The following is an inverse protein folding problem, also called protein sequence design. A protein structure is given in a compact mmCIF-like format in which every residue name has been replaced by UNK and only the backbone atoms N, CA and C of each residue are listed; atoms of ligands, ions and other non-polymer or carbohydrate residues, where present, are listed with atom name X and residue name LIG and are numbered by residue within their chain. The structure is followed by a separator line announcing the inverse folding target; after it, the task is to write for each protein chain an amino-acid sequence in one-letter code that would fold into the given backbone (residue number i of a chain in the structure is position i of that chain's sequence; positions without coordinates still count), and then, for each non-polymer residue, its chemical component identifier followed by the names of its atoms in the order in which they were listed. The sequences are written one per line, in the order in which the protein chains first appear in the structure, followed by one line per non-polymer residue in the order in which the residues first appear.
data_IF_342418628591
#
_entry.id   IF_342418628591
#
_cell.length_a   1.000
_cell.length_b   1.000
_cell.length_c   1.000
_cell.angle_alpha   90.00
_cell.angle_beta   90.00
_cell.angle_gamma   90.00
#
_symmetry.space_group_name_H-M   'P 1'
#
loop_
_entity.id
_entity.type
_entity.pdbx_description
1 polymer ?
#
# COMPACT_ATOMS: atom_id res chain seq x y z
N UNK A 1 19.05 -24.75 -34.08
CA UNK A 1 18.80 -24.82 -35.42
C UNK A 1 17.20 -24.23 -35.37
N UNK A 2 17.58 -23.89 -36.80
CA UNK A 2 16.23 -23.14 -37.92
C UNK A 2 15.40 -22.14 -37.43
N UNK A 3 15.90 -20.93 -37.59
CA UNK A 3 14.52 -19.85 -38.21
C UNK A 3 14.10 -20.48 -39.47
N UNK A 4 12.49 -19.48 -39.87
CA UNK A 4 11.86 -19.26 -40.72
C UNK A 4 11.88 -17.52 -40.91
N UNK A 5 12.42 -17.04 -41.77
CA UNK A 5 12.18 -16.17 -42.74
C UNK A 5 10.86 -16.33 -44.01
N UNK A 6 10.16 -15.57 -43.85
CA UNK A 6 9.45 -15.35 -45.14
C UNK A 6 9.92 -13.98 -45.68
N UNK A 7 11.15 -13.55 -46.94
CA UNK A 7 10.96 -12.49 -47.50
C UNK A 7 9.67 -12.73 -49.06
N UNK A 8 10.26 -11.49 -49.67
CA UNK A 8 9.81 -11.35 -51.14
C UNK A 8 8.45 -10.66 -51.59
N UNK A 9 7.88 -10.05 -52.59
CA UNK A 9 8.33 -8.78 -52.82
C UNK A 9 7.88 -8.20 -54.58
N UNK A 10 7.92 -7.36 -54.87
CA UNK A 10 7.64 -6.56 -55.84
C UNK A 10 6.24 -5.97 -56.05
N UNK A 11 5.97 -4.61 -56.44
CA UNK A 11 6.78 -4.08 -57.28
C UNK A 11 6.00 -2.28 -57.15
N UNK A 12 7.04 -1.05 -57.92
CA UNK A 12 6.95 0.04 -57.95
C UNK A 12 5.69 0.39 -59.43
N UNK A 13 5.59 1.82 -58.92
CA UNK A 13 5.77 2.67 -60.01
C UNK A 13 5.20 4.11 -60.21
N UNK A 14 5.40 4.95 -59.98
CA UNK A 14 4.94 5.84 -60.01
C UNK A 14 5.88 6.96 -61.57
N UNK A 15 5.39 7.98 -62.29
CA UNK A 15 4.94 9.08 -61.99
C UNK A 15 3.94 10.00 -62.63
N UNK A 16 4.33 11.08 -62.83
CA UNK A 16 3.82 12.66 -63.82
C UNK A 16 2.73 12.68 -64.54
N UNK A 17 1.83 14.05 -64.52
CA UNK A 17 2.71 15.54 -64.90
C UNK A 17 1.20 16.29 -64.70
N UNK A 18 1.50 17.22 -63.73
CA UNK A 18 1.78 19.01 -64.20
C UNK A 18 0.68 19.62 -65.27
N UNK A 19 0.17 20.38 -64.82
CA UNK A 19 -0.28 21.97 -65.57
C UNK A 19 -0.99 22.68 -64.09
N UNK A 20 -0.62 24.06 -65.05
CA UNK A 20 -0.77 25.28 -63.67
C UNK A 20 -1.40 26.39 -64.34
N UNK A 21 -2.81 26.95 -63.98
CA UNK A 21 -2.88 28.45 -64.59
C UNK A 21 -3.14 29.03 -63.10
N UNK A 22 -3.02 30.56 -63.59
CA UNK A 22 -3.00 31.81 -63.31
C UNK A 22 -4.47 32.50 -62.14
N UNK A 23 -3.83 33.24 -61.23
CA UNK A 23 -4.60 33.88 -60.60
C UNK A 23 -5.82 34.99 -60.75
N UNK A 24 -6.22 35.84 -60.17
CA UNK A 24 -5.87 37.34 -59.82
C UNK A 24 -6.68 37.45 -58.09
N UNK A 25 -5.67 38.32 -57.82
CA UNK A 25 -5.46 39.30 -56.40
C UNK A 25 -7.42 39.18 -55.49
N UNK A 26 -7.22 39.57 -54.30
CA UNK A 26 -8.57 40.10 -53.94
C UNK A 26 -7.67 40.01 -52.00
N UNK A 27 -7.32 41.21 -51.84
CA UNK A 27 -6.39 42.10 -50.57
C UNK A 27 -7.16 42.05 -49.76
N UNK A 28 -6.63 41.95 -48.54
CA UNK A 28 -7.03 42.77 -47.14
C UNK A 28 -7.72 41.64 -46.56
N UNK A 29 -7.89 41.10 -45.30
CA UNK A 29 -7.73 40.58 -43.89
C UNK A 29 -6.69 39.74 -43.18
N UNK A 30 -5.57 40.37 -42.49
CA UNK A 30 -5.08 39.38 -42.08
C UNK A 30 -5.94 39.76 -40.45
N UNK A 31 -6.82 38.70 -40.45
CA UNK A 31 -7.66 38.81 -38.83
C UNK A 31 -6.58 37.16 -38.65
N UNK A 32 -5.75 37.37 -37.91
CA UNK A 32 -5.11 36.46 -37.24
C UNK A 32 -6.17 35.74 -36.14
N UNK A 33 -6.58 34.61 -36.55
CA UNK A 33 -7.26 33.84 -35.89
C UNK A 33 -6.35 33.45 -34.88
N UNK A 34 -5.78 33.88 -33.69
CA UNK A 34 -5.54 33.38 -32.73
C UNK A 34 -6.48 31.87 -32.13
N UNK A 35 -6.60 30.98 -32.79
CA UNK A 35 -6.72 29.81 -32.15
C UNK A 35 -7.33 29.56 -30.75
N UNK A 36 -7.54 30.29 -29.78
CA UNK A 36 -7.85 30.26 -28.65
C UNK A 36 -8.90 28.82 -28.90
N UNK A 37 -8.10 27.66 -28.56
CA UNK A 37 -9.03 26.19 -28.22
C UNK A 37 -9.99 26.76 -27.05
N UNK A 38 -11.55 26.99 -27.51
CA UNK A 38 -12.36 26.96 -26.61
C UNK A 38 -12.31 25.27 -25.99
N UNK A 39 -11.79 25.10 -24.82
CA UNK A 39 -11.73 24.50 -24.31
C UNK A 39 -13.23 24.94 -23.38
N UNK A 40 -13.88 24.08 -23.18
CA UNK A 40 -15.31 24.28 -22.27
C UNK A 40 -14.64 24.58 -20.90
N UNK A 41 -13.72 24.20 -20.57
CA UNK A 41 -13.03 23.92 -19.29
C UNK A 41 -12.22 24.94 -18.44
N UNK A 42 -12.67 26.42 -19.03
CA UNK A 42 -11.75 27.76 -18.66
C UNK A 42 -12.51 28.23 -18.33
N UNK A 43 -14.44 28.35 -18.36
CA UNK A 43 -15.31 29.74 -17.96
C UNK A 43 -15.50 29.14 -16.11
N UNK A 44 -15.10 30.53 -15.93
CA UNK A 44 -15.12 30.96 -13.95
C UNK A 44 -15.92 29.76 -13.17
N UNK A 45 -17.57 29.93 -13.78
CA UNK A 45 -18.48 28.98 -13.21
C UNK A 45 -18.11 27.19 -13.19
N UNK A 46 -17.28 26.71 -14.42
CA UNK A 46 -16.67 25.22 -14.39
C UNK A 46 -15.42 25.26 -14.01
N UNK A 47 -14.73 25.97 -13.19
CA UNK A 47 -13.87 26.39 -11.80
C UNK A 47 -14.20 26.58 -11.38
N UNK A 48 -15.40 26.95 -10.58
CA UNK A 48 -16.19 27.10 -8.95
C UNK A 48 -16.53 25.49 -9.12
N UNK A 49 -17.23 25.35 -10.06
CA UNK A 49 -17.62 24.00 -9.58
C UNK A 49 -16.72 22.68 -9.92
N UNK A 50 -15.74 22.78 -10.50
CA UNK A 50 -14.73 21.70 -10.10
C UNK A 50 -13.60 22.19 -8.63
N UNK A 51 -13.75 23.32 -8.32
CA UNK A 51 -13.12 23.56 -6.91
C UNK A 51 -14.10 23.10 -5.94
N UNK A 52 -15.65 23.00 -6.23
CA UNK A 52 -16.19 22.50 -5.25
C UNK A 52 -16.53 20.58 -5.19
N UNK A 53 -16.67 20.72 -6.56
CA UNK A 53 -16.64 18.84 -6.66
C UNK A 53 -14.97 18.33 -5.92
N UNK A 54 -13.61 19.14 -5.76
CA UNK A 54 -12.45 19.18 -5.43
C UNK A 54 -12.51 19.40 -3.52
N UNK A 55 -13.04 19.91 -3.12
CA UNK A 55 -13.45 20.29 -1.50
C UNK A 55 -13.95 18.79 -1.26
N UNK A 56 -14.87 18.54 -1.78
CA UNK A 56 -16.26 17.64 -1.36
C UNK A 56 -15.34 16.04 -1.42
N UNK A 57 -14.64 15.62 -2.37
CA UNK A 57 -13.87 14.78 -2.31
C UNK A 57 -12.75 14.41 -1.49
N UNK A 58 -11.61 15.67 -1.11
CA UNK A 58 -10.80 15.87 -0.23
C UNK A 58 -11.27 15.90 0.86
N UNK A 59 -12.17 16.28 1.16
CA UNK A 59 -12.81 16.42 2.88
C UNK A 59 -13.57 14.86 3.07
N UNK A 60 -14.51 14.64 2.35
CA UNK A 60 -14.24 12.78 2.14
C UNK A 60 -13.44 12.13 2.27
N UNK A 61 -12.34 11.94 1.75
CA UNK A 61 -11.22 10.99 1.35
C UNK A 61 -10.41 11.30 2.58
N UNK A 62 -10.43 11.99 3.03
CA UNK A 62 -9.29 12.50 4.46
C UNK A 62 -9.58 12.10 5.35
N UNK A 63 -10.88 12.87 5.86
CA UNK A 63 -11.47 13.31 7.34
C UNK A 63 -13.03 12.59 7.32
N UNK A 64 -13.60 11.85 6.26
CA UNK A 64 -14.63 11.29 6.60
C UNK A 64 -15.87 12.17 6.79
N UNK A 65 -15.30 13.63 6.99
CA UNK A 65 -16.73 14.77 7.08
C UNK A 65 -17.10 15.54 5.65
N UNK A 66 -17.97 16.17 5.47
CA UNK A 66 -18.19 17.36 4.74
C UNK A 66 -17.47 18.28 5.34
N UNK A 67 -17.16 18.92 3.68
CA UNK A 67 -16.29 19.90 3.74
C UNK A 67 -16.81 21.41 4.58
N UNK A 68 -16.25 22.29 5.32
CA UNK A 68 -16.70 23.36 5.38
C UNK A 68 -16.67 24.47 4.65
N UNK A 69 -17.72 25.82 5.07
CA UNK A 69 -17.92 26.84 4.16
C UNK A 69 -16.21 27.58 3.24
N UNK A 70 -15.33 27.03 4.32
CA UNK A 70 -14.04 27.74 4.11
C UNK A 70 -13.38 27.19 2.66
N UNK A 71 -13.58 25.38 3.07
CA UNK A 71 -13.48 24.54 1.38
C UNK A 71 -14.00 24.81 0.60
N UNK A 72 -15.15 24.98 0.82
CA UNK A 72 -16.53 25.09 -0.50
C UNK A 72 -16.17 26.04 -1.06
N UNK A 73 -15.67 27.71 -0.81
CA UNK A 73 -15.51 28.51 -1.39
C UNK A 73 -14.07 28.52 -1.32
N UNK A 74 -12.94 27.70 -1.70
CA UNK A 74 -11.95 27.93 -1.79
C UNK A 74 -11.45 27.94 -3.56
N UNK A 75 -10.51 28.87 -4.21
CA UNK A 75 -10.16 28.71 -5.40
C UNK A 75 -9.16 27.60 -5.46
N UNK A 76 -8.46 27.06 -4.57
CA UNK A 76 -7.55 26.14 -4.79
C UNK A 76 -7.94 24.95 -2.98
N UNK A 77 -8.69 24.26 -3.49
CA UNK A 77 -8.71 23.32 -2.12
C UNK A 77 -7.79 21.99 -1.97
N UNK A 78 -7.15 22.01 -2.76
CA UNK A 78 -5.86 20.83 -2.50
C UNK A 78 -4.03 21.80 -1.87
N UNK A 79 -4.84 23.16 -1.68
CA UNK A 79 -3.67 24.10 -0.75
C UNK A 79 -4.15 23.69 0.54
N UNK A 80 -5.47 23.00 0.96
CA UNK A 80 -5.91 22.52 2.51
C UNK A 80 -5.42 21.18 2.66
N UNK A 81 -4.67 20.08 2.04
CA UNK A 81 -4.30 19.22 2.02
C UNK A 81 -3.60 18.87 3.25
N UNK A 82 -2.25 19.71 3.59
CA UNK A 82 -2.02 19.38 4.96
C UNK A 82 -2.38 19.61 6.00
N UNK A 83 -3.29 20.79 6.24
CA UNK A 83 -3.81 20.15 7.41
C UNK A 83 -4.97 19.93 7.70
N UNK A 84 -5.27 19.40 6.60
CA UNK A 84 -6.11 18.01 7.07
C UNK A 84 -5.38 16.41 7.09
N UNK A 85 -4.38 16.64 6.67
CA UNK A 85 -3.71 15.84 7.25
C UNK A 85 -2.69 15.73 8.65
N UNK A 86 -3.12 16.44 9.18
CA UNK A 86 -2.17 17.19 10.51
C UNK A 86 -3.28 17.22 11.57
N UNK A 87 -4.77 16.41 10.85
CA UNK A 87 -6.04 16.50 11.86
C UNK A 87 -6.46 15.46 12.52
N UNK A 88 -6.72 15.21 13.61
CA UNK A 88 -7.18 14.05 14.50
C UNK A 88 -7.95 13.51 13.79
N UNK A 89 -9.16 13.92 13.02
CA UNK A 89 -9.54 13.14 11.87
C UNK A 89 -9.02 12.24 11.04
N UNK A 90 -8.00 12.97 10.07
CA UNK A 90 -7.35 12.01 9.13
C UNK A 90 -6.62 10.78 10.08
N UNK A 91 -6.16 11.13 11.26
CA UNK A 91 -5.50 9.93 11.94
C UNK A 91 -6.42 8.99 12.23
N UNK A 92 -7.46 9.03 12.50
CA UNK A 92 -8.64 8.51 12.89
C UNK A 92 -8.81 7.65 11.94
N UNK A 93 -9.12 8.24 11.16
CA UNK A 93 -9.65 7.82 9.25
C UNK A 93 -9.05 6.33 8.72
N UNK A 94 -7.59 6.90 8.90
CA UNK A 94 -6.43 6.32 8.14
C UNK A 94 -5.93 5.08 9.13
N UNK A 95 -6.30 5.02 10.32
CA UNK A 95 -5.62 4.38 11.48
C UNK A 95 -7.09 2.97 11.08
N UNK A 96 -8.19 3.60 11.32
CA UNK A 96 -9.22 2.12 11.10
C UNK A 96 -9.15 0.99 9.64
N UNK A 97 -8.70 2.74 8.24
CA UNK A 97 -8.21 1.70 7.04
C UNK A 97 -7.27 1.04 7.15
N UNK A 98 -6.53 1.16 7.67
CA UNK A 98 -4.74 0.15 7.64
C UNK A 98 -5.66 -1.01 8.60
N UNK A 99 -6.16 -0.48 9.68
CA UNK A 99 -6.48 -1.74 10.58
C UNK A 99 -7.62 -2.97 9.51
N UNK A 100 -8.44 -2.51 9.06
CA UNK A 100 -9.21 -2.96 7.61
C UNK A 100 -8.59 -3.69 7.10
N UNK A 101 -7.33 -3.41 6.49
CA UNK A 101 -6.58 -3.96 5.41
C UNK A 101 -5.65 -4.89 6.28
N UNK A 102 -4.70 -5.01 7.37
CA UNK A 102 -3.79 -5.27 7.94
C UNK A 102 -4.57 -6.79 8.87
N UNK A 103 -5.34 -6.80 9.22
CA UNK A 103 -6.20 -7.43 9.97
C UNK A 103 -7.11 -8.61 9.29
N UNK A 104 -6.88 -9.60 9.31
CA UNK A 104 -7.55 -10.85 8.67
C UNK A 104 -8.99 -10.65 8.78
N UNK A 105 -9.91 -10.03 9.70
CA UNK A 105 -10.91 -9.76 9.82
C UNK A 105 -11.42 -8.79 11.12
N UNK A 106 -12.28 -8.76 11.66
CA UNK A 106 -13.32 -7.77 12.36
C UNK A 106 -12.55 -8.68 13.86
N UNK A 107 -12.34 -7.69 14.95
CA UNK A 107 -12.54 -8.18 16.16
C UNK A 107 -13.66 -8.19 17.04
N UNK A 108 -13.74 -8.67 17.99
CA UNK A 108 -14.76 -8.79 18.77
C UNK A 108 -14.46 -7.77 19.63
N UNK A 109 -13.49 -6.85 20.22
CA UNK A 109 -13.47 -5.88 21.15
C UNK A 109 -12.54 -4.94 20.73
N UNK A 110 -12.56 -4.04 21.05
CA UNK A 110 -11.64 -2.29 20.64
C UNK A 110 -10.23 -2.86 21.92
N UNK A 111 -10.24 -3.49 23.17
CA UNK A 111 -9.40 -4.32 23.50
C UNK A 111 -8.14 -5.12 23.16
N UNK A 112 -8.54 -5.41 21.80
CA UNK A 112 -7.87 -6.59 20.82
C UNK A 112 -7.12 -6.16 19.47
N UNK A 113 -7.55 -4.82 19.66
CA UNK A 113 -6.56 -4.31 18.05
C UNK A 113 -5.77 -3.42 17.98
N UNK A 114 -4.22 -4.50 18.53
CA UNK A 114 -3.46 -3.27 17.68
C UNK A 114 -3.04 -3.14 16.81
N UNK A 115 -3.07 -2.93 15.99
CA UNK A 115 -2.55 -2.36 14.63
C UNK A 115 -3.71 -0.99 14.56
N UNK A 116 -4.58 -0.80 14.78
CA UNK A 116 -5.54 0.38 14.88
C UNK A 116 -5.04 1.23 15.93
N UNK A 117 -4.69 1.02 17.32
CA UNK A 117 -3.82 2.24 17.88
C UNK A 117 -2.46 2.00 17.89
N UNK A 118 -1.84 1.23 17.18
CA UNK A 118 -0.52 1.96 16.60
C UNK A 118 -0.36 2.63 15.39
N UNK A 119 -1.45 2.28 14.42
CA UNK A 119 -1.27 3.01 13.27
C UNK A 119 -1.92 4.77 13.83
N UNK A 120 -3.02 4.69 14.82
CA UNK A 120 -3.32 6.52 15.26
C UNK A 120 -1.94 6.46 16.24
N UNK A 121 -1.29 5.95 16.86
CA UNK A 121 -0.80 6.65 17.53
C UNK A 121 0.84 7.09 16.62
N UNK A 122 0.97 6.35 15.57
CA UNK A 122 2.10 6.78 14.80
C UNK A 122 1.81 8.35 13.75
N UNK A 123 0.44 8.02 12.80
CA UNK A 123 0.13 9.24 12.32
C UNK A 123 -0.03 10.14 13.24
N UNK A 124 -1.01 10.23 14.24
CA UNK A 124 -1.13 11.30 15.54
C UNK A 124 0.24 12.36 15.50
N UNK A 125 1.23 11.71 15.47
CA UNK A 125 2.72 12.18 16.17
C UNK A 125 3.55 12.61 14.89
N UNK A 126 3.48 12.19 13.66
CA UNK A 126 3.90 12.01 12.66
C UNK A 126 5.21 11.35 12.85
N UNK A 127 5.14 10.21 13.15
CA UNK A 127 6.30 9.44 13.38
C UNK A 127 6.67 8.54 11.78
N UNK A 128 7.93 8.46 11.70
CA UNK A 128 8.05 7.21 10.50
C UNK A 128 6.96 5.89 10.51
N UNK A 129 6.56 6.29 9.31
CA UNK A 129 5.24 5.00 9.02
C UNK A 129 5.86 3.26 9.67
N UNK A 130 7.19 3.26 9.25
CA UNK A 130 7.57 1.87 9.07
C UNK A 130 7.58 1.59 10.95
N UNK A 131 7.27 2.67 11.57
CA UNK A 131 7.54 2.62 12.94
C UNK A 131 6.08 1.37 13.81
N UNK A 132 4.98 1.76 12.95
CA UNK A 132 3.94 0.71 13.06
C UNK A 132 4.29 -0.67 12.72
N UNK A 133 5.67 -0.96 12.04
CA UNK A 133 5.95 -2.78 11.53
C UNK A 133 7.41 -2.52 12.60
N UNK A 134 7.90 -1.67 12.93
CA UNK A 134 9.55 -1.89 13.34
C UNK A 134 9.65 -1.01 14.96
N UNK A 135 9.05 -0.48 15.31
CA UNK A 135 8.78 0.50 16.30
C UNK A 135 8.94 -0.02 17.63
N UNK A 136 9.67 0.54 18.47
CA UNK A 136 9.97 0.02 19.72
C UNK A 136 9.21 0.24 20.64
N UNK A 137 7.52 -0.47 20.04
CA UNK A 137 6.15 -0.02 21.13
C UNK A 137 6.37 -1.47 21.74
N UNK A 138 5.02 -1.42 22.86
CA UNK A 138 4.49 -2.47 23.57
C UNK A 138 2.59 -1.64 23.54
N UNK A 139 1.91 -2.11 22.96
CA UNK A 139 0.56 -2.35 22.84
C UNK A 139 -0.16 -3.42 23.76
N UNK A 140 -0.99 -3.20 24.65
CA UNK A 140 -1.44 -3.70 26.13
C UNK A 140 -2.98 -3.30 26.17
N UNK A 141 -4.22 -3.78 26.33
CA UNK A 141 -5.26 -4.07 26.80
C UNK A 141 -5.41 -3.13 28.05
N UNK A 142 -6.21 -1.91 27.79
CA UNK A 142 -6.72 -0.99 29.03
C UNK A 142 -8.36 -2.03 29.72
N UNK A 143 -8.69 -1.09 30.08
CA UNK A 143 -10.31 -1.29 30.05
C UNK A 143 -10.94 -0.92 29.00
N UNK A 144 -10.99 -0.43 28.28
CA UNK A 144 -11.73 0.49 27.55
C UNK A 144 -11.43 0.48 26.00
N UNK A 145 -9.97 0.34 26.14
CA UNK A 145 -8.89 0.54 25.10
C UNK A 145 -7.48 -0.14 24.91
N UNK A 146 -6.70 0.08 23.74
CA UNK A 146 -5.51 -0.18 23.86
C UNK A 146 -4.62 1.11 24.48
N UNK A 147 -3.46 0.71 24.83
CA UNK A 147 -2.46 1.93 25.13
C UNK A 147 -1.08 1.73 24.84
N UNK A 148 -0.25 2.39 23.66
CA UNK A 148 0.84 2.36 23.46
C UNK A 148 2.01 2.74 24.35
N UNK A 149 3.10 1.90 24.88
CA UNK A 149 4.04 2.55 25.32
C UNK A 149 5.32 2.23 24.81
N UNK A 150 6.35 3.07 25.11
CA UNK A 150 7.84 2.19 24.72
C UNK A 150 8.27 1.25 24.90
N UNK A 151 9.17 0.16 24.59
CA UNK A 151 9.40 -1.26 24.68
C UNK A 151 10.88 -1.25 24.01
N UNK A 152 11.87 -1.55 24.40
CA UNK A 152 12.92 -1.39 23.59
C UNK A 152 13.17 -3.05 23.10
N UNK A 153 12.07 -4.13 23.51
CA UNK A 153 12.14 -5.18 22.87
C UNK A 153 10.30 -4.94 21.55
N UNK A 154 10.36 -4.11 21.69
CA UNK A 154 8.89 -4.28 20.85
C UNK A 154 9.52 -4.05 18.85
N UNK A 155 8.12 -4.33 18.37
CA UNK A 155 8.72 -4.99 16.71
C UNK A 155 7.61 -4.49 16.38
N UNK A 156 6.78 -2.86 16.54
CA UNK A 156 5.76 -2.91 15.98
C UNK A 156 4.58 -3.43 16.66
N UNK A 157 2.92 -3.69 16.08
CA UNK A 157 2.56 -4.17 16.34
C UNK A 157 2.50 -5.78 15.88
N UNK A 158 3.38 -6.23 15.60
CA UNK A 158 3.39 -7.96 15.50
C UNK A 158 4.28 -8.22 16.51
N UNK A 159 5.08 -7.70 17.56
CA UNK A 159 5.35 -8.04 18.88
C UNK A 159 4.31 -8.12 20.10
N UNK A 160 2.91 -7.73 19.79
CA UNK A 160 2.26 -7.40 20.74
C UNK A 160 0.98 -8.86 20.89
N UNK A 161 1.22 -9.15 22.25
CA UNK A 161 0.69 -10.33 22.91
C UNK A 161 -0.59 -10.42 22.04
N UNK A 162 -2.09 -9.62 21.93
CA UNK A 162 -2.97 -9.66 21.11
C UNK A 162 -3.00 -10.30 20.04
N UNK A 163 -2.21 -9.90 19.30
CA UNK A 163 -2.09 -9.84 17.70
C UNK A 163 -0.89 -11.08 17.48
N UNK A 164 -0.36 -11.71 18.13
CA UNK A 164 0.61 -12.91 18.62
C UNK A 164 -0.67 -14.38 18.79
N UNK A 165 -1.08 -13.91 19.86
CA UNK A 165 -2.12 -14.54 19.91
C UNK A 165 -2.88 -15.39 18.93
N UNK A 166 -3.62 -14.32 18.25
CA UNK A 166 -4.77 -14.38 17.33
C UNK A 166 -3.87 -14.85 15.67
N UNK A 167 -2.54 -14.54 15.73
CA UNK A 167 -2.19 -15.21 14.16
C UNK A 167 -1.07 -16.15 15.00
N UNK A 168 -1.48 -16.98 15.91
CA UNK A 168 -0.14 -17.82 16.56
C UNK A 168 -0.61 -19.18 15.43
N UNK A 169 -1.45 -19.95 14.81
CA UNK A 169 -2.00 -20.76 14.40
C UNK A 169 -2.04 -22.18 15.21
N UNK A 170 -2.12 -23.26 14.38
CA UNK A 170 -2.27 -24.75 14.98
C UNK A 170 -0.55 -25.72 14.60
N UNK A 171 -0.09 -25.43 14.13
CA UNK A 171 1.40 -25.55 13.69
C UNK A 171 2.08 -26.95 14.93
N UNK A 172 1.78 -27.83 14.44
CA UNK A 172 1.76 -29.14 15.66
C UNK A 172 3.20 -28.76 16.97
N UNK A 173 4.88 -28.05 16.09
CA UNK A 173 5.50 -28.08 16.72
C UNK A 173 6.08 -26.08 16.80
N UNK A 174 4.46 -25.72 16.99
CA UNK A 174 4.12 -24.25 17.80
C UNK A 174 4.77 -23.49 16.79
N UNK A 175 5.32 -23.77 15.51
CA UNK A 175 5.54 -22.71 14.44
C UNK A 175 4.17 -21.61 14.24
N UNK A 176 4.51 -20.53 13.86
CA UNK A 176 3.59 -19.34 13.77
C UNK A 176 3.65 -18.53 12.20
N UNK A 177 3.34 -19.90 11.62
CA UNK A 177 3.08 -19.96 10.22
C UNK A 177 2.10 -18.85 9.96
N UNK A 178 1.12 -18.99 10.50
CA UNK A 178 0.14 -17.78 10.23
C UNK A 178 0.26 -16.46 10.10
N UNK A 179 1.16 -16.58 11.47
CA UNK A 179 2.03 -15.14 11.54
C UNK A 179 2.81 -14.90 10.74
N UNK A 180 3.75 -15.44 10.53
CA UNK A 180 4.88 -15.83 9.31
C UNK A 180 4.06 -15.10 7.69
N UNK A 181 3.66 -15.71 7.66
CA UNK A 181 2.55 -15.35 6.50
C UNK A 181 1.89 -13.66 6.96
N UNK A 182 1.23 -13.51 7.81
CA UNK A 182 0.78 -11.83 7.91
C UNK A 182 2.01 -11.05 7.93
N UNK A 183 3.00 -11.37 8.58
CA UNK A 183 4.06 -10.08 8.57
C UNK A 183 4.70 -9.90 7.29
N UNK A 184 4.67 -10.92 6.28
CA UNK A 184 5.19 -11.04 4.51
C UNK A 184 3.95 -10.10 4.31
N UNK A 185 2.48 -10.70 4.08
CA UNK A 185 1.49 -9.55 3.33
C UNK A 185 1.66 -8.45 4.00
N UNK A 186 1.00 -8.24 5.13
CA UNK A 186 0.98 -6.84 5.89
C UNK A 186 2.45 -5.65 5.64
N UNK A 187 3.58 -6.50 5.37
CA UNK A 187 5.05 -5.64 4.60
C UNK A 187 4.93 -5.46 3.37
N UNK A 188 4.47 -6.75 2.63
CA UNK A 188 4.87 -6.63 0.95
C UNK A 188 3.81 -6.37 0.08
N UNK A 189 2.79 -6.66 0.37
CA UNK A 189 0.88 -7.10 -0.26
C UNK A 189 1.52 -8.47 -1.02
N UNK A 190 2.21 -9.17 -0.49
CA UNK A 190 2.17 -10.66 -1.05
C UNK A 190 1.06 -11.42 -0.24
N UNK A 191 0.02 -11.56 -1.70
CA UNK A 191 -0.91 -12.86 -1.07
C UNK A 191 -0.45 -14.04 -1.25
N UNK A 192 -0.60 -15.14 -0.19
CA UNK A 192 -0.49 -16.76 -0.73
C UNK A 192 -1.67 -16.74 -0.63
N UNK A 193 -2.02 -17.38 -1.48
CA UNK A 193 -3.61 -18.61 -2.03
C UNK A 193 -3.32 -19.91 -1.61
N UNK A 194 -4.27 -20.22 -0.06
CA UNK A 194 -3.56 -21.87 -0.23
C UNK A 194 -4.16 -22.43 -1.38
N UNK A 195 -3.30 -23.64 -1.62
CA UNK A 195 -3.35 -24.76 -2.37
C UNK A 195 -4.82 -25.10 -1.79
N UNK A 196 -5.97 -25.63 -2.26
CA UNK A 196 -7.04 -26.37 -2.24
C UNK A 196 -6.34 -27.98 -1.91
N UNK A 197 -6.96 -27.99 -0.72
CA UNK A 197 -6.16 -29.43 -0.42
C UNK A 197 -7.18 -31.05 0.11
N UNK A 198 -6.97 -31.85 -0.78
CA UNK A 198 -7.98 -33.03 -0.76
C UNK A 198 -8.06 -33.00 0.58
N UNK A 199 -9.27 -34.25 1.21
CA UNK A 199 -9.56 -35.06 2.16
C UNK A 199 -8.10 -35.84 2.27
N UNK A 200 -7.24 -36.15 3.31
CA UNK A 200 -6.72 -36.69 3.85
C UNK A 200 -4.76 -36.49 3.13
N UNK A 201 -4.53 -35.33 2.61
CA UNK A 201 -3.22 -34.38 2.04
C UNK A 201 -2.29 -34.30 3.64
N UNK A 202 -1.63 -34.75 3.12
CA UNK A 202 -0.28 -34.32 4.54
C UNK A 202 -0.08 -32.81 4.45
N UNK A 203 -0.40 -32.35 5.90
CA UNK A 203 -0.39 -30.84 5.78
C UNK A 203 0.89 -30.57 6.70
N UNK A 204 1.44 -31.92 7.10
CA UNK A 204 2.90 -31.62 8.21
C UNK A 204 3.89 -31.01 7.58
N UNK A 205 4.88 -30.68 8.42
CA UNK A 205 5.86 -30.30 7.86
C UNK A 205 6.67 -31.33 6.85
N UNK A 206 6.23 -32.50 6.71
CA UNK A 206 7.32 -33.23 5.87
C UNK A 206 6.01 -33.44 4.51
N UNK A 207 4.69 -33.34 5.00
CA UNK A 207 4.00 -33.11 3.77
C UNK A 207 4.07 -32.00 2.84
N UNK A 208 4.47 -30.71 3.60
CA UNK A 208 4.64 -29.40 2.85
C UNK A 208 6.22 -29.34 1.96
N UNK A 209 6.63 -30.59 2.36
CA UNK A 209 8.12 -30.54 1.24
C UNK A 209 7.81 -31.32 -0.10
N UNK A 210 6.63 -31.36 -0.03
CA UNK A 210 5.97 -32.44 -1.31
C UNK A 210 6.18 -30.76 -2.25
N UNK A 211 6.35 -31.24 -3.92
CA UNK A 211 6.17 -30.32 -4.84
C UNK A 211 4.99 -29.41 -4.74
N UNK A 212 3.96 -29.43 -4.32
CA UNK A 212 2.65 -28.60 -4.24
C UNK A 212 3.20 -27.40 -3.59
N UNK A 213 3.64 -28.07 -2.25
CA UNK A 213 3.67 -26.92 -1.21
C UNK A 213 5.06 -26.32 -0.95
N UNK A 214 6.27 -26.79 -1.43
CA UNK A 214 7.11 -26.95 -1.42
C UNK A 214 7.91 -25.25 -1.97
N UNK A 215 7.38 -25.02 -2.80
CA UNK A 215 7.51 -23.31 -3.43
C UNK A 215 7.31 -22.91 -2.62
N UNK A 216 5.68 -22.19 -1.87
CA UNK A 216 5.79 -21.24 -1.17
C UNK A 216 6.40 -21.42 0.59
N UNK A 217 6.18 -22.74 0.77
CA UNK A 217 6.92 -23.49 2.36
C UNK A 217 8.88 -23.61 2.42
N UNK A 218 9.31 -23.36 1.10
CA UNK A 218 10.62 -23.92 1.65
C UNK A 218 11.93 -23.31 0.60
N UNK A 219 11.36 -23.12 -0.73
CA UNK A 219 12.13 -22.89 -2.25
C UNK A 219 12.16 -21.28 -2.58
N UNK A 220 11.37 -20.62 -1.70
CA UNK A 220 10.97 -19.08 -2.96
C UNK A 220 11.66 -18.34 -1.61
N UNK A 221 11.95 -16.25 -2.25
CA UNK A 221 12.28 -15.73 -1.76
C UNK A 221 11.45 -15.34 0.02
N UNK A 222 9.89 -16.07 -0.42
CA UNK A 222 8.86 -15.76 0.99
C UNK A 222 9.01 -17.16 1.39
N UNK A 223 9.47 -17.80 1.04
CA UNK A 223 9.63 -19.28 2.05
C UNK A 223 8.55 -19.16 3.33
N UNK A 224 7.76 -19.82 3.81
CA UNK A 224 7.04 -19.58 4.78
C UNK A 224 7.73 -19.83 6.16
N UNK A 225 7.95 -21.79 5.98
CA UNK A 225 8.45 -22.14 6.99
C UNK A 225 9.67 -21.59 7.37
N UNK A 226 10.72 -21.05 6.54
CA UNK A 226 11.56 -20.41 6.90
C UNK A 226 11.36 -19.29 7.47
N UNK A 227 10.93 -18.49 6.94
CA UNK A 227 10.05 -17.31 7.94
C UNK A 227 9.60 -17.53 9.22
N UNK A 228 9.37 -18.28 9.45
CA UNK A 228 8.51 -18.92 10.72
C UNK A 228 9.63 -19.43 11.25
N UNK A 229 10.78 -19.75 11.19
CA UNK A 229 12.01 -20.39 12.19
C UNK A 229 12.47 -19.19 12.98
N UNK A 230 12.21 -17.72 12.54
CA UNK A 230 12.75 -16.39 13.36
C UNK A 230 11.96 -16.04 13.90
N UNK A 231 10.32 -16.89 14.25
CA UNK A 231 9.67 -15.82 15.19
C UNK A 231 9.40 -16.97 16.43
N UNK A 232 9.17 -16.18 17.04
CA UNK A 232 8.31 -16.56 18.78
C UNK A 232 7.86 -18.06 18.73
N UNK A 233 7.88 -19.14 19.07
CA UNK A 233 7.29 -20.50 19.20
C UNK A 233 6.33 -20.35 20.17
N UNK A 234 5.35 -20.89 19.65
CA UNK A 234 3.62 -21.15 20.25
C UNK A 234 3.99 -21.96 21.21
N UNK A 235 3.46 -22.01 22.93
CA UNK A 235 3.37 -23.21 23.77
C UNK A 235 2.25 -22.71 23.86
N UNK A 236 1.36 -24.45 24.43
CA UNK A 236 0.06 -24.02 24.85
C UNK A 236 -0.96 -24.06 23.88
N UNK A 237 -2.32 -23.37 23.88
CA UNK A 237 -3.44 -23.70 22.88
C UNK A 237 -4.45 -22.51 24.06
N UNK A 238 -5.63 -22.17 23.16
CA UNK A 238 -6.45 -20.79 23.53
C UNK A 238 -5.53 -19.55 24.48
N UNK A 239 -6.40 -19.40 25.46
CA UNK A 239 -6.33 -18.45 26.87
C UNK A 239 -4.63 -18.12 27.06
N UNK A 240 -4.16 -19.82 27.39
CA UNK A 240 -3.10 -20.26 27.94
C UNK A 240 -1.48 -19.74 26.95
N UNK A 241 -1.90 -19.58 25.79
CA UNK A 241 -0.63 -19.17 24.68
C UNK A 241 0.34 -18.57 25.20
N UNK A 242 1.53 -19.05 25.17
CA UNK A 242 2.52 -18.50 25.86
C UNK A 242 3.48 -18.49 24.88
N UNK A 243 4.56 -17.82 24.44
CA UNK A 243 5.56 -17.68 23.22
C UNK A 243 6.93 -17.85 23.81
N UNK A 244 8.16 -18.68 23.20
CA UNK A 244 9.35 -19.10 23.87
C UNK A 244 10.18 -18.09 22.68
N UNK A 245 11.08 -17.93 22.79
CA UNK A 245 12.16 -17.12 21.98
C UNK A 245 12.12 -18.40 20.67
N UNK A 246 12.77 -17.61 19.24
CA UNK A 246 13.50 -18.69 18.45
C UNK A 246 14.16 -19.52 18.64
N UNK A 247 14.32 -21.11 18.56
CA UNK A 247 15.97 -21.82 18.84
C UNK A 247 16.35 -22.61 17.31
N UNK A 248 15.96 -22.30 16.52
CA UNK A 248 16.51 -22.18 14.78
C UNK A 248 17.84 -21.90 14.49
N UNK A 249 18.27 -20.41 15.05
CA UNK A 249 19.55 -19.57 14.25
C UNK A 249 18.97 -19.22 13.22
N UNK A 250 20.09 -18.47 12.96
CA UNK A 250 19.87 -17.47 11.52
C UNK A 250 19.46 -18.24 10.39
N UNK A 251 18.54 -17.64 9.55
CA UNK A 251 18.03 -18.42 8.50
C UNK A 251 18.39 -17.59 7.06
N UNK A 252 18.07 -18.57 5.62
CA UNK A 252 18.91 -17.69 4.54
C UNK A 252 17.22 -17.48 3.92
N UNK A 253 17.42 -16.04 3.87
CA UNK A 253 15.96 -15.29 3.04
C UNK A 253 16.27 -14.05 2.50
N UNK A 254 15.25 -13.41 1.43
CA UNK A 254 15.62 -12.79 0.58
C UNK A 254 17.25 -12.39 0.08
N UNK A 255 17.70 -13.44 -0.40
CA UNK A 255 19.58 -13.22 -0.51
C UNK A 255 19.94 -12.48 0.90
N UNK A 256 19.75 -13.02 2.13
CA UNK A 256 20.33 -12.47 2.97
C UNK A 256 20.44 -13.44 4.18
N UNK A 257 21.51 -14.12 5.44
CA UNK A 257 21.41 -14.09 6.48
C UNK A 257 20.82 -13.53 7.32
N UNK A 258 19.23 -14.19 8.14
CA UNK A 258 18.68 -13.02 8.92
C UNK A 258 18.65 -13.67 10.17
N UNK A 259 19.17 -13.04 11.14
CA UNK A 259 19.81 -13.70 12.93
C UNK A 259 17.97 -13.78 13.23
N UNK A 260 17.07 -13.05 12.98
CA UNK A 260 16.11 -12.44 14.10
C UNK A 260 14.80 -12.14 13.14
N UNK A 261 13.56 -12.23 14.20
CA UNK A 261 12.24 -11.37 13.99
C UNK A 261 12.06 -9.65 13.54
N UNK A 262 13.44 -9.54 13.98
CA UNK A 262 13.24 -8.26 14.40
C UNK A 262 14.21 -7.03 13.01
N UNK A 263 15.23 -8.18 12.52
CA UNK A 263 16.17 -8.02 11.28
C UNK A 263 15.50 -8.17 10.34
N UNK A 264 14.15 -9.22 10.35
CA UNK A 264 13.52 -9.94 9.35
C UNK A 264 12.69 -8.97 8.86
N UNK A 265 11.56 -8.42 9.86
CA UNK A 265 10.58 -7.05 9.39
C UNK A 265 11.62 -6.06 9.33
N UNK A 266 12.53 -5.45 10.09
CA UNK A 266 13.76 -4.02 9.23
C UNK A 266 13.88 -4.56 7.70
N UNK A 267 13.96 -5.63 7.33
CA UNK A 267 14.44 -6.05 5.71
C UNK A 267 13.57 -5.76 4.82
N UNK A 268 12.03 -6.80 5.30
CA UNK A 268 10.95 -6.21 4.69
C UNK A 268 10.73 -5.16 4.73
N UNK A 269 10.71 -4.20 4.93
CA UNK A 269 10.02 -2.67 5.72
C UNK A 269 10.95 -2.09 4.68
N UNK A 270 12.28 -1.75 4.75
CA UNK A 270 13.55 -1.50 3.87
C UNK A 270 13.05 -1.87 2.80
N UNK A 271 12.48 -2.86 2.15
CA UNK A 271 12.47 -3.17 0.47
C UNK A 271 11.91 -2.29 -0.21
N UNK A 272 11.90 -2.27 -1.51
CA UNK A 272 10.70 -1.61 -2.54
C UNK A 272 9.37 -2.19 -2.70
N UNK A 273 9.35 -2.89 -2.43
CA UNK A 273 8.20 -3.92 -1.72
C UNK A 273 7.25 -3.80 -1.22
N UNK A 274 7.74 -2.97 -0.17
CA UNK A 274 7.25 -2.36 0.85
C UNK A 274 6.37 -0.83 0.65
N UNK A 275 7.35 -0.28 0.23
CA UNK A 275 7.12 1.35 -0.63
C UNK A 275 5.95 1.01 -1.38
N UNK A 276 5.95 0.28 -2.50
CA UNK A 276 5.20 -0.22 -3.60
C UNK A 276 3.66 -0.77 -2.79
N UNK A 277 4.05 -1.51 -1.49
CA UNK A 277 2.49 -1.86 -1.26
C UNK A 277 2.19 -0.57 -0.13
N UNK A 278 2.94 0.28 0.56
CA UNK A 278 2.02 1.11 1.51
C UNK A 278 1.72 2.17 0.37
N UNK A 279 1.97 2.85 -0.93
CA UNK A 279 1.81 3.49 -1.81
C UNK A 279 0.11 2.81 -2.77
N UNK A 280 -0.21 1.43 -2.34
CA UNK A 280 -0.95 0.91 -3.45
C UNK A 280 -2.42 0.95 -1.61
N UNK A 281 -1.72 0.93 -0.78
CA UNK A 281 -3.03 1.24 0.00
C UNK A 281 -3.35 2.78 0.02
N UNK A 282 -2.64 3.52 -0.14
CA UNK A 282 -2.62 4.84 -0.43
C UNK A 282 -3.65 5.28 -1.44
N UNK A 283 -3.36 4.86 -2.66
CA UNK A 283 -4.33 4.40 -3.64
C UNK A 283 -5.70 3.74 -3.28
N UNK A 284 -5.83 2.82 -2.24
CA UNK A 284 -6.88 1.92 -1.89
C UNK A 284 -7.85 3.30 -0.95
N UNK A 285 -7.11 3.67 -0.43
CA UNK A 285 -7.52 4.78 0.95
C UNK A 285 -8.46 5.70 0.24
N UNK A 286 -7.79 6.95 -0.91
CA UNK A 286 -7.99 7.32 -1.69
C UNK A 286 -9.45 7.04 -2.25
N UNK A 287 -8.97 6.33 -2.96
CA UNK A 287 -10.28 6.16 -4.65
C UNK A 287 -10.81 4.77 -4.19
N UNK A 288 -10.49 3.54 -2.87
CA UNK A 288 -11.13 2.54 -3.01
C UNK A 288 -11.12 1.62 -3.81
N UNK A 289 -9.89 1.66 -4.47
CA UNK A 289 -9.18 0.75 -5.76
C UNK A 289 -7.90 0.77 -5.32
N UNK A 290 -7.09 0.01 -5.92
CA UNK A 290 -5.67 -0.12 -6.50
C UNK A 290 -5.19 0.83 -7.20
N UNK A 291 -3.83 1.11 -7.66
CA UNK A 291 -3.82 2.11 -8.75
C UNK A 291 -3.87 1.33 -10.14
N UNK A 292 -3.80 2.07 -11.29
CA UNK A 292 -4.14 1.75 -12.53
C UNK A 292 -2.92 2.09 -13.46
N UNK A 293 -2.68 2.26 -14.38
CA UNK A 293 -1.40 2.00 -15.68
C UNK A 293 -1.17 3.46 -15.97
N UNK A 294 -2.22 4.18 -15.88
CA UNK A 294 -2.27 5.82 -16.28
C UNK A 294 -1.75 6.55 -15.02
N UNK A 295 -2.19 5.88 -13.76
CA UNK A 295 -1.29 6.42 -12.60
C UNK A 295 -0.01 6.06 -12.25
N UNK A 296 1.27 6.05 -13.14
CA UNK A 296 2.19 5.90 -12.84
C UNK A 296 3.12 7.13 -12.49
N UNK A 297 3.02 8.03 -12.91
CA UNK A 297 3.61 9.55 -12.33
C UNK A 297 3.34 9.81 -10.87
N UNK A 298 2.02 9.71 -10.48
CA UNK A 298 1.53 10.05 -9.36
C UNK A 298 1.75 8.80 -7.95
N UNK A 299 1.57 7.56 -8.87
CA UNK A 299 2.33 6.49 -8.10
C UNK A 299 3.84 6.68 -7.65
N UNK A 300 4.51 7.02 -8.74
CA UNK A 300 6.11 7.39 -8.45
C UNK A 300 6.58 8.14 -7.51
N UNK A 301 5.61 9.65 -7.52
CA UNK A 301 5.57 10.83 -6.52
C UNK A 301 5.04 10.42 -4.94
N UNK A 302 3.89 9.00 -5.20
CA UNK A 302 3.77 8.69 -4.01
C UNK A 302 5.06 7.99 -3.24
N UNK A 303 5.53 7.83 -4.09
CA UNK A 303 6.91 6.24 -3.02
C UNK A 303 8.09 7.30 -2.75
N UNK A 304 8.50 8.04 -3.30
CA UNK A 304 9.43 9.29 -3.38
C UNK A 304 9.17 9.95 -2.13
N UNK A 305 8.13 10.31 -1.94
CA UNK A 305 7.43 10.94 -0.88
C UNK A 305 7.27 10.39 0.43
N UNK A 306 6.90 9.06 0.51
CA UNK A 306 7.04 8.36 1.52
C UNK A 306 8.70 7.49 1.18
N UNK A 307 9.55 7.82 0.58
CA UNK A 307 11.04 7.28 0.64
C UNK A 307 11.71 8.81 1.43
N UNK A 308 11.44 10.03 1.31
CA UNK A 308 11.85 11.02 1.41
C UNK A 308 11.49 11.20 3.11
N UNK A 309 10.37 11.63 3.49
CA UNK A 309 9.97 12.01 4.50
C UNK A 309 9.52 10.92 5.69
N UNK A 310 9.48 9.75 5.20
CA UNK A 310 9.14 8.55 5.94
C UNK A 310 8.12 8.25 6.46
N UNK A 311 7.03 9.46 6.59
CA UNK A 311 5.81 9.71 7.22
C UNK A 311 4.53 9.03 5.94
N UNK A 312 3.53 8.49 6.26
CA UNK A 312 2.41 8.44 5.57
C UNK A 312 1.62 9.51 5.05
N UNK A 313 1.31 10.43 5.76
CA UNK A 313 1.07 11.82 5.32
C UNK A 313 1.52 12.39 4.20
N UNK A 314 2.72 12.37 3.69
CA UNK A 314 3.55 12.63 2.52
C UNK A 314 3.19 12.04 1.92
N UNK A 315 3.14 10.13 1.20
CA UNK A 315 2.72 9.76 0.83
C UNK A 315 1.08 10.16 0.18
N UNK A 316 0.42 10.33 1.37
CA UNK A 316 -1.78 10.30 1.08
C UNK A 316 -1.26 11.98 0.11
N UNK A 317 -0.36 13.00 1.04
CA UNK A 317 -0.30 14.34 0.26
C UNK A 317 0.23 14.08 -1.43
N UNK A 318 0.91 13.62 -1.36
CA UNK A 318 2.03 13.38 -2.89
C UNK A 318 0.15 13.26 -4.20
N UNK A 319 0.11 12.40 -3.22
CA UNK A 319 -1.18 12.14 -4.30
C UNK A 319 -2.25 12.88 -4.07
N UNK A 320 -2.97 13.36 -3.15
CA UNK A 320 -4.43 13.91 -2.81
C UNK A 320 -3.79 15.47 -3.56
N UNK A 321 -2.42 16.21 -3.73
CA UNK A 321 -2.01 17.49 -4.39
C UNK A 321 -2.09 17.20 -5.58
N UNK A 322 -2.00 16.12 -6.11
CA UNK A 322 -1.92 15.96 -7.53
C UNK A 322 -3.17 16.55 -8.27
N UNK A 323 -2.77 16.76 -9.67
CA UNK A 323 -4.12 18.18 -10.00
C UNK A 323 -5.23 16.88 -10.51
N UNK A 324 -4.46 15.18 -10.93
CA UNK A 324 -5.50 14.47 -11.16
C UNK A 324 -6.67 14.16 -10.61
N UNK A 325 -6.25 14.01 -8.99
CA UNK A 325 -6.71 13.77 -7.87
C UNK A 325 -8.39 14.63 -8.24
N UNK A 326 -7.99 15.58 -8.45
CA UNK A 326 -9.47 16.44 -8.71
C UNK A 326 -10.20 16.62 -9.86
N UNK A 327 -9.43 16.06 -10.81
CA UNK A 327 -10.27 15.87 -12.26
C UNK A 327 -10.91 15.05 -12.58
N UNK A 328 -11.34 14.02 -11.81
CA UNK A 328 -12.42 12.62 -11.73
C UNK A 328 -13.08 12.90 -10.82
#
# INVERSE_FOLDING_TARGET
MLARRFSERIGRARPLSVAAVLIPALALAAGLAAGRGAHADDAPADRAERSERCAVRLSIALTGKSPDAALMGSADPQSRVDAMLASPEFAERMARFVNAQLNGGPQADATDDPVYYLAKHVVSRGEPWAALFTGPYSVTPTADAMQVTDDPAGLGYFRTPSWMKRYAGNEDQGYMLVGAFRIIANTTGLELMASVGNPGDDRSAEGRKGPECKGCHYDRWYALDTFAKLLPRKRGQGDAITFSPPTEGPQQLLGKTIKDDKELVSTLVASDAFKFHQCRMVFQFLYGRAENQCEATVFDACVDALSSAGTIQSAVAAVAKDPTFCAN
#
